data_IF_470200632153
#
_entry.id   IF_470200632153
#
_cell.length_a   1.000
_cell.length_b   1.000
_cell.length_c   1.000
_cell.angle_alpha   90.00
_cell.angle_beta   90.00
_cell.angle_gamma   90.00
#
_symmetry.space_group_name_H-M   'P 1'
#
loop_
_entity.id
_entity.type
_entity.pdbx_description
1 polymer ?
#
# COMPACT_ATOMS: atom_id res chain seq x y z
N UNK A 1 -15.14 -5.91 -13.98
CA UNK A 1 -14.91 -4.30 -14.52
C UNK A 1 -13.68 -4.00 -13.45
N UNK A 2 -12.19 -2.97 -14.39
CA UNK A 2 -11.23 -2.60 -13.46
C UNK A 2 -11.87 -0.99 -12.53
N UNK A 3 -11.92 -1.31 -11.12
CA UNK A 3 -12.20 0.11 -10.26
C UNK A 3 -10.94 0.79 -10.13
N UNK A 4 -10.84 2.37 -10.66
CA UNK A 4 -10.10 2.85 -10.49
C UNK A 4 -9.47 3.98 -9.50
N UNK A 5 -10.97 4.39 -9.24
CA UNK A 5 -11.16 5.86 -8.61
C UNK A 5 -10.73 5.45 -7.06
N UNK A 6 -10.64 4.55 -5.84
CA UNK A 6 -10.15 3.99 -4.88
C UNK A 6 -8.81 3.82 -5.04
N UNK A 7 -8.29 3.28 -6.52
CA UNK A 7 -7.27 2.66 -5.94
C UNK A 7 -6.05 4.27 -6.23
N UNK A 8 -6.73 5.31 -7.58
CA UNK A 8 -5.98 6.59 -7.58
C UNK A 8 -5.97 7.33 -6.11
N UNK A 9 -7.43 7.81 -5.57
CA UNK A 9 -7.85 8.65 -4.49
C UNK A 9 -6.97 7.95 -3.03
N UNK A 10 -6.76 6.72 -2.41
CA UNK A 10 -6.37 6.30 -1.38
C UNK A 10 -5.01 5.85 -1.40
N UNK A 11 -4.33 6.01 -2.90
CA UNK A 11 -2.98 5.50 -3.32
C UNK A 11 -2.41 6.94 -2.92
N UNK A 12 -3.16 7.95 -3.48
CA UNK A 12 -2.10 9.23 -3.06
C UNK A 12 -2.35 9.46 -1.62
N UNK A 13 -3.42 9.44 -1.28
CA UNK A 13 -3.53 9.62 0.24
C UNK A 13 -2.91 8.82 1.70
N UNK A 14 -2.56 7.90 1.27
CA UNK A 14 -1.77 6.65 1.96
C UNK A 14 -0.34 6.70 1.86
N UNK A 15 -0.32 6.76 0.10
CA UNK A 15 1.35 7.17 0.10
C UNK A 15 1.80 8.35 0.06
N UNK A 16 1.19 9.62 -0.10
CA UNK A 16 1.36 11.09 0.75
C UNK A 16 1.58 10.85 2.21
N UNK A 17 0.75 9.97 2.77
CA UNK A 17 0.79 9.64 4.28
C UNK A 17 2.26 8.89 5.13
N UNK A 18 2.19 7.94 4.11
CA UNK A 18 3.60 7.01 4.01
C UNK A 18 4.78 8.27 3.90
N UNK A 19 4.34 9.03 3.13
CA UNK A 19 5.78 10.01 2.42
C UNK A 19 6.06 10.94 4.01
N UNK A 20 4.75 11.27 4.28
CA UNK A 20 4.91 12.33 5.39
C UNK A 20 5.11 11.97 6.98
N UNK A 21 5.11 10.41 6.89
CA UNK A 21 5.74 9.88 8.23
C UNK A 21 7.29 9.28 8.23
N UNK A 22 7.88 8.89 6.52
CA UNK A 22 8.96 9.01 6.55
C UNK A 22 9.64 10.22 6.84
N UNK A 23 9.12 10.97 6.45
CA UNK A 23 9.81 12.66 6.89
C UNK A 23 9.62 12.88 8.21
N UNK A 24 9.01 12.65 8.66
CA UNK A 24 9.04 13.06 10.29
C UNK A 24 9.85 11.99 11.17
N UNK A 25 10.29 10.72 10.86
CA UNK A 25 11.29 9.97 11.62
C UNK A 25 12.56 10.39 10.87
N UNK A 26 12.94 10.38 9.52
CA UNK A 26 14.21 10.93 8.99
C UNK A 26 13.85 12.61 8.81
N UNK A 27 15.56 12.52 9.39
CA UNK A 27 16.10 14.10 9.39
C UNK A 27 16.89 13.78 7.79
N UNK A 28 16.06 13.79 7.00
CA UNK A 28 16.40 13.54 5.43
C UNK A 28 17.25 15.14 5.09
N UNK A 29 18.00 15.29 4.95
CA UNK A 29 18.66 16.38 4.42
C UNK A 29 18.88 16.31 3.08
N UNK A 30 18.09 16.95 1.98
CA UNK A 30 18.42 17.03 0.28
C UNK A 30 16.50 16.06 -0.19
N UNK A 31 17.00 15.73 -2.04
CA UNK A 31 16.16 15.46 -3.07
C UNK A 31 15.50 14.29 -2.22
N UNK A 32 16.43 13.25 -1.83
CA UNK A 32 15.92 11.63 -1.20
C UNK A 32 14.94 11.47 -1.09
N UNK A 33 13.83 11.88 -0.01
CA UNK A 33 12.91 12.28 0.36
C UNK A 33 11.53 12.07 -0.47
N UNK A 34 11.91 13.14 -1.66
CA UNK A 34 10.94 13.12 -2.55
C UNK A 34 10.47 12.13 -3.41
N UNK A 35 11.82 11.27 -4.25
CA UNK A 35 12.38 9.92 -4.66
C UNK A 35 11.07 8.96 -3.93
N UNK A 36 11.77 9.00 -2.56
CA UNK A 36 10.38 8.00 -1.72
C UNK A 36 9.19 8.26 -1.96
N UNK A 37 9.29 9.28 -1.81
CA UNK A 37 7.41 9.63 -1.62
C UNK A 37 6.46 9.29 -2.95
N UNK A 38 7.26 9.91 -4.19
CA UNK A 38 6.78 9.05 -5.39
C UNK A 38 6.74 7.57 -5.49
N UNK A 39 7.68 6.81 -5.20
CA UNK A 39 8.51 5.63 -4.94
C UNK A 39 6.65 4.74 -3.84
N UNK A 40 6.70 5.55 -2.99
CA UNK A 40 5.12 4.92 -1.70
C UNK A 40 4.07 5.12 -2.30
N UNK A 41 4.02 6.22 -2.99
CA UNK A 41 2.90 6.59 -4.14
C UNK A 41 2.35 5.40 -4.59
N UNK A 42 3.23 5.22 -5.54
CA UNK A 42 3.46 4.16 -6.78
C UNK A 42 3.33 2.70 -6.29
N UNK A 43 3.57 2.29 -5.27
CA UNK A 43 4.01 0.94 -4.71
C UNK A 43 2.06 0.86 -3.99
N UNK A 44 1.81 1.76 -3.03
CA UNK A 44 0.45 1.90 -2.83
C UNK A 44 -0.58 1.65 -3.89
N UNK A 45 -0.78 3.02 -4.61
CA UNK A 45 -1.62 2.26 -5.98
C UNK A 45 -1.31 0.91 -6.56
N UNK A 46 -0.26 0.34 -6.84
CA UNK A 46 -0.07 -1.19 -7.71
C UNK A 46 -0.72 -2.04 -6.64
N UNK A 47 -0.60 -1.50 -5.03
CA UNK A 47 -1.26 -2.35 -3.87
C UNK A 47 -2.81 -2.61 -3.71
N UNK A 48 -3.37 -1.31 -3.87
CA UNK A 48 -4.81 -1.55 -3.92
C UNK A 48 -5.34 -1.51 -5.23
N UNK A 49 -4.74 -1.55 -6.56
CA UNK A 49 -4.83 -2.14 -7.53
C UNK A 49 -5.39 -3.51 -7.57
N UNK A 50 -4.67 -4.31 -6.83
CA UNK A 50 -4.33 -5.74 -6.60
C UNK A 50 -5.58 -6.11 -5.56
N UNK A 51 -5.94 -5.07 -4.43
CA UNK A 51 -6.63 -5.64 -3.53
C UNK A 51 -8.19 -5.46 -3.86
N UNK A 52 -8.55 -4.13 -4.88
CA UNK A 52 -9.69 -3.69 -5.45
C UNK A 52 -10.27 -4.45 -7.01
N UNK A 53 -9.12 -5.15 -7.36
CA UNK A 53 -9.10 -5.30 -9.23
C UNK A 53 -8.40 -6.95 -8.91
N UNK A 54 -8.90 -7.97 -7.78
CA UNK A 54 -8.16 -8.74 -7.74
C UNK A 54 -8.42 -9.88 -8.65
N UNK A 55 -9.01 -10.07 -9.33
CA UNK A 55 -9.46 -10.97 -10.87
C UNK A 55 -8.74 -10.34 -11.67
N UNK A 56 -8.50 -9.10 -11.96
CA UNK A 56 -8.21 -8.54 -13.34
C UNK A 56 -6.59 -8.79 -13.13
N UNK A 57 -6.18 -8.40 -11.53
CA UNK A 57 -4.61 -8.61 -11.26
C UNK A 57 -4.32 -10.19 -11.53
N UNK A 58 -4.92 -11.06 -11.15
CA UNK A 58 -4.28 -12.21 -11.26
C UNK A 58 -4.72 -12.51 -13.14
N UNK A 59 -5.53 -11.98 -13.73
CA UNK A 59 -5.18 -12.40 -15.30
C UNK A 59 -3.68 -11.41 -15.75
N UNK A 60 -3.68 -10.06 -15.41
CA UNK A 60 -2.40 -9.30 -16.13
C UNK A 60 -1.17 -10.28 -15.52
N UNK A 61 -1.24 -10.42 -13.87
CA UNK A 61 -0.02 -11.46 -13.72
C UNK A 61 0.13 -12.45 -13.77
N UNK A 62 -1.02 -13.01 -14.36
CA UNK A 62 -0.76 -14.78 -14.95
C UNK A 62 -0.56 -15.67 -13.95
N UNK A 63 -1.19 -15.44 -12.46
CA UNK A 63 -1.26 -16.00 -11.26
C UNK A 63 -1.96 -16.99 -11.14
N UNK A 64 -3.54 -16.46 -12.18
CA UNK A 64 -4.60 -17.53 -11.71
C UNK A 64 -4.21 -18.64 -12.26
N UNK A 65 -3.60 -18.93 -13.27
CA UNK A 65 -3.05 -20.49 -14.26
C UNK A 65 -1.89 -21.44 -13.54
N UNK A 66 -0.95 -20.22 -12.71
CA UNK A 66 -0.29 -21.24 -11.92
C UNK A 66 -0.49 -22.29 -11.34
N UNK A 67 -1.49 -22.47 -10.37
CA UNK A 67 -2.17 -23.71 -10.04
C UNK A 67 -1.55 -22.93 -7.81
N UNK A 68 -1.53 -22.17 -7.87
CA UNK A 68 -1.10 -21.67 -6.60
C UNK A 68 -2.69 -21.88 -5.78
N UNK A 69 -2.02 -22.66 -4.58
CA UNK A 69 -3.36 -23.04 -3.30
C UNK A 69 -3.98 -21.51 -3.36
N UNK A 70 -5.47 -21.70 -2.92
CA UNK A 70 -6.46 -20.50 -2.21
C UNK A 70 -5.85 -19.06 -3.18
N UNK A 71 -5.18 -18.86 -4.35
CA UNK A 71 -4.81 -17.84 -4.69
C UNK A 71 -6.36 -17.22 -5.51
N UNK A 72 -7.03 -18.03 -6.19
CA UNK A 72 -8.50 -17.19 -6.16
C UNK A 72 -9.35 -17.18 -4.90
N UNK A 73 -9.34 -17.29 -4.20
CA UNK A 73 -9.89 -16.15 -2.97
C UNK A 73 -9.11 -15.10 -2.28
N UNK A 74 -10.26 -14.43 -2.67
CA UNK A 74 -9.71 -12.59 -2.56
C UNK A 74 -9.35 -11.96 -1.69
N UNK A 75 -9.97 -12.84 -0.42
CA UNK A 75 -9.14 -12.27 0.70
C UNK A 75 -7.64 -12.88 1.06
N UNK A 76 -7.42 -13.78 0.62
CA UNK A 76 -6.33 -14.92 1.04
C UNK A 76 -5.41 -14.22 0.13
N UNK A 77 -5.88 -13.37 -1.47
CA UNK A 77 -4.91 -12.43 -2.07
C UNK A 77 -4.56 -11.62 -1.38
N UNK A 78 -5.98 -10.31 -0.98
CA UNK A 78 -5.66 -8.95 -0.39
C UNK A 78 -4.36 -9.20 0.92
N UNK A 79 -4.89 -10.32 1.95
CA UNK A 79 -4.16 -10.46 3.34
C UNK A 79 -2.25 -10.53 2.90
N UNK A 80 -2.05 -11.77 1.34
CA UNK A 80 -1.19 -11.67 1.04
C UNK A 80 -0.27 -10.53 0.38
N UNK A 81 -0.94 -9.31 -0.38
CA UNK A 81 -0.70 -8.02 -0.79
C UNK A 81 -0.22 -6.99 0.42
N UNK A 82 -1.30 -7.17 1.61
CA UNK A 82 -1.01 -6.71 2.78
C UNK A 82 0.41 -7.02 3.63
N UNK A 83 0.85 -7.78 3.58
CA UNK A 83 1.86 -8.92 4.22
C UNK A 83 3.10 -8.34 2.76
N UNK A 84 3.33 -8.37 1.82
CA UNK A 84 4.16 -7.97 0.98
C UNK A 84 4.34 -6.70 1.22
N UNK A 85 3.11 -5.75 0.85
CA UNK A 85 3.56 -4.22 1.50
C UNK A 85 4.10 -4.34 2.90
N UNK A 86 4.16 -4.42 3.98
CA UNK A 86 4.56 -4.38 5.26
C UNK A 86 5.71 -5.27 5.32
N UNK A 87 6.32 -5.85 4.66
CA UNK A 87 7.43 -6.00 4.73
C UNK A 87 8.74 -5.48 3.71
N UNK A 88 8.00 -4.85 2.82
CA UNK A 88 8.36 -3.91 1.58
C UNK A 88 8.70 -2.53 2.72
N UNK A 89 7.71 -1.90 3.04
CA UNK A 89 7.81 -0.79 3.41
C UNK A 89 8.74 -0.41 4.86
N UNK A 90 8.73 -1.65 5.61
CA UNK A 90 9.47 -2.36 6.24
C UNK A 90 11.02 -2.27 6.24
N UNK A 91 10.99 -3.09 5.30
CA UNK A 91 12.76 -3.20 4.79
C UNK A 91 13.16 -1.84 4.38
N UNK A 92 12.76 -1.29 3.53
CA UNK A 92 13.20 -0.27 3.02
C UNK A 92 13.07 1.17 4.29
N UNK A 93 12.53 1.05 5.46
CA UNK A 93 13.04 1.94 6.53
C UNK A 93 13.95 0.92 7.34
N UNK A 94 14.23 -0.42 7.26
CA UNK A 94 15.36 -0.68 8.28
C UNK A 94 16.84 -0.38 7.29
N UNK A 95 17.05 -0.36 5.94
CA UNK A 95 18.23 0.05 5.03
C UNK A 95 18.63 0.95 5.40
N UNK A 96 18.15 2.04 5.19
CA UNK A 96 18.02 3.82 5.58
C UNK A 96 18.61 3.79 6.96
N UNK A 97 18.26 3.12 7.86
CA UNK A 97 18.59 3.06 9.31
C UNK A 97 20.17 2.58 9.53
N UNK A 98 20.94 1.88 8.52
CA UNK A 98 22.33 1.55 8.42
C UNK A 98 22.09 0.59 9.74
N UNK A 99 21.33 -0.06 10.55
CA UNK A 99 21.95 -0.69 11.81
C UNK A 99 20.77 -1.43 12.19
N UNK A 100 21.34 -2.59 12.38
CA UNK A 100 20.86 -3.75 13.28
C UNK A 100 20.65 -3.94 14.39
N UNK A 101 20.50 -2.33 14.80
CA UNK A 101 20.22 -2.32 16.79
C UNK A 101 19.43 -0.37 16.26
N UNK A 102 18.53 -0.34 15.94
CA UNK A 102 17.52 1.14 16.09
C UNK A 102 16.61 0.55 16.92
N UNK A 103 16.85 1.86 18.16
CA UNK A 103 15.52 1.69 19.15
C UNK A 103 14.68 2.68 18.51
N UNK A 104 13.53 1.56 18.25
CA UNK A 104 12.18 1.62 17.93
C UNK A 104 11.58 1.09 16.75
N UNK A 105 12.07 -0.30 16.93
CA UNK A 105 11.82 -1.10 15.60
C UNK A 105 9.99 -1.49 15.72
N UNK A 106 9.95 -1.25 17.10
CA UNK A 106 8.22 -1.35 17.04
C UNK A 106 7.83 -0.44 16.48
N UNK A 107 7.65 0.67 16.88
CA UNK A 107 6.86 1.73 16.48
C UNK A 107 7.13 1.42 14.44
N UNK A 108 8.32 1.35 14.25
CA UNK A 108 8.02 0.53 12.35
C UNK A 108 7.25 0.04 12.55
N UNK A 109 7.35 -1.44 13.01
CA UNK A 109 6.02 -1.98 12.61
C UNK A 109 5.10 -2.16 12.82
N UNK A 110 4.31 -0.92 14.07
CA UNK A 110 2.79 -1.00 14.27
C UNK A 110 2.38 0.18 13.05
N UNK A 111 3.45 1.30 12.43
CA UNK A 111 3.06 2.25 11.22
C UNK A 111 2.92 1.16 10.32
N UNK A 112 3.92 0.70 9.62
CA UNK A 112 3.88 -0.42 8.17
C UNK A 112 2.99 -1.30 8.47
N UNK A 113 2.50 -1.92 9.78
CA UNK A 113 1.09 -2.78 10.03
C UNK A 113 0.06 -2.09 9.63
N UNK A 114 -0.12 -0.59 10.35
CA UNK A 114 -1.15 -0.14 10.25
C UNK A 114 -1.51 0.54 8.81
N UNK A 115 -0.85 0.76 8.10
CA UNK A 115 -1.00 1.24 7.09
C UNK A 115 -1.37 -0.07 5.73
N UNK A 116 -0.62 -1.42 5.91
CA UNK A 116 -1.04 -2.36 5.34
C UNK A 116 -2.93 -3.22 5.65
N UNK A 117 -2.85 -2.92 7.10
CA UNK A 117 -4.44 -3.15 7.19
C UNK A 117 -5.51 -2.26 6.67
N UNK A 118 -5.15 -0.92 6.59
CA UNK A 118 -5.89 0.46 5.76
C UNK A 118 -5.90 -0.52 4.25
N UNK A 119 -4.96 -0.75 3.75
CA UNK A 119 -4.38 -1.15 2.01
C UNK A 119 -5.88 -2.48 2.41
N UNK A 120 -5.86 -3.64 3.04
CA UNK A 120 -6.56 -4.99 3.14
C UNK A 120 -8.03 -4.21 3.00
N UNK A 121 -7.85 -3.48 4.29
CA UNK A 121 -9.43 -3.42 4.20
C UNK A 121 -10.32 -2.27 3.97
N UNK A 122 -9.34 -1.52 2.69
CA UNK A 122 -9.99 -0.64 1.99
C UNK A 122 -11.11 -0.76 0.99
N UNK A 123 -11.65 -1.92 0.35
CA UNK A 123 -13.11 -2.05 0.31
C UNK A 123 -13.66 -2.21 0.93
N UNK A 124 -13.69 -2.22 2.16
CA UNK A 124 -14.61 -2.13 3.04
C UNK A 124 -15.18 -1.00 3.46
N UNK A 125 -13.38 0.06 3.44
CA UNK A 125 -13.96 0.89 4.13
C UNK A 125 -14.47 2.10 2.77
N UNK A 126 -13.78 1.84 1.92
CA UNK A 126 -14.17 2.74 0.76
C UNK A 126 -15.60 2.84 0.42
N UNK A 127 -16.60 2.51 0.82
CA UNK A 127 -18.29 2.43 0.47
C UNK A 127 -18.69 3.99 1.32
N UNK A 128 -17.94 4.08 2.05
CA UNK A 128 -18.33 4.85 3.19
C UNK A 128 -17.53 6.42 2.84
N UNK A 129 -16.52 6.32 1.87
CA UNK A 129 -15.59 7.62 2.00
C UNK A 129 -16.42 8.03 0.55
N UNK A 130 -16.64 7.31 -0.80
CA UNK A 130 -17.11 7.59 -1.94
C UNK A 130 -18.10 8.62 -2.01
N UNK A 131 -19.02 8.56 -0.86
CA UNK A 131 -20.29 9.51 -0.76
C UNK A 131 -19.36 11.14 -0.71
N UNK A 132 -18.64 11.12 0.15
CA UNK A 132 -18.24 12.22 0.21
C UNK A 132 -17.05 13.08 -0.39
N UNK A 133 -16.94 12.40 -1.32
CA UNK A 133 -16.54 12.68 -2.88
C UNK A 133 -16.98 13.62 -3.62
N UNK A 134 -16.56 14.82 -4.32
CA UNK A 134 -17.07 15.71 -5.05
C UNK A 134 -17.27 14.86 -6.63
N UNK A 135 -18.74 14.73 -7.67
CA UNK A 135 -19.05 13.61 -8.53
C UNK A 135 -18.16 13.72 -9.31
N UNK A 136 -16.99 14.28 -9.72
CA UNK A 136 -16.35 14.57 -10.62
C UNK A 136 -14.72 13.94 -10.68
N UNK A 137 -15.34 13.67 -9.08
CA UNK A 137 -14.04 12.89 -8.83
C UNK A 137 -14.31 10.93 -8.63
N UNK A 138 -15.24 10.82 -9.18
CA UNK A 138 -16.01 9.23 -9.27
C UNK A 138 -16.20 8.80 -10.45
N UNK A 139 -15.49 7.92 -11.17
CA UNK A 139 -14.95 7.40 -12.24
C UNK A 139 -14.90 6.01 -12.17
#
# INVERSE_FOLDING_TARGET
MVIWTPVIILGVILGLYELFAIHSDLNFRGSHWLGHGIHAVVLMMIALFAVFNWGSFLEITTLAERGIPFISNVWVGRILIGLILNFKMHGTSAVVHGQLAARGMAEHWTHTLLISALVVTAPLYWPFLEPLLPVWMVF
#
